data_IF_023585613839
#
_entry.id   IF_023585613839
#
_cell.length_a   1.000
_cell.length_b   1.000
_cell.length_c   1.000
_cell.angle_alpha   90.00
_cell.angle_beta   90.00
_cell.angle_gamma   90.00
#
_symmetry.space_group_name_H-M   'P 1'
#
loop_
_entity.id
_entity.type
_entity.pdbx_description
1 polymer ?
#
# COMPACT_ATOMS: atom_id res chain seq x y z
N UNK A 1 -6.12 5.07 -27.69
CA UNK A 1 -7.05 5.50 -26.53
C UNK A 1 -6.34 6.17 -25.18
N UNK A 2 -6.24 7.26 -24.88
CA UNK A 2 -5.37 7.74 -23.42
C UNK A 2 -7.02 7.49 -22.31
N UNK A 3 -7.05 6.71 -22.09
CA UNK A 3 -8.13 6.28 -20.23
C UNK A 3 -7.25 7.19 -19.30
N UNK A 4 -7.89 7.26 -18.17
CA UNK A 4 -7.50 7.95 -17.39
C UNK A 4 -7.24 7.74 -16.13
N UNK A 5 -6.46 7.86 -15.81
CA UNK A 5 -5.07 6.74 -14.38
C UNK A 5 -5.78 7.12 -13.24
N UNK A 6 -6.67 6.47 -12.66
CA UNK A 6 -6.32 5.98 -11.00
C UNK A 6 -5.24 6.11 -10.38
N UNK A 7 -4.52 6.96 -9.83
CA UNK A 7 -3.45 6.56 -8.80
C UNK A 7 -3.74 6.16 -7.17
N UNK A 8 -3.00 5.18 -7.07
CA UNK A 8 -3.34 4.89 -5.91
C UNK A 8 -2.49 5.02 -4.74
N UNK A 9 -2.94 5.96 -3.58
CA UNK A 9 -1.50 6.61 -2.35
C UNK A 9 -1.37 6.08 -1.34
N UNK A 10 0.11 5.36 -0.69
CA UNK A 10 -0.19 5.42 0.53
C UNK A 10 -0.22 6.71 1.04
N UNK A 11 -1.13 6.25 2.37
CA UNK A 11 -1.40 8.06 3.26
C UNK A 11 -1.14 7.33 4.73
N UNK A 12 -0.72 6.46 4.91
CA UNK A 12 -0.03 5.98 6.11
C UNK A 12 0.93 7.27 6.64
N UNK A 13 1.94 7.66 5.90
CA UNK A 13 2.74 8.83 6.33
C UNK A 13 2.30 10.57 6.50
N UNK A 14 0.82 10.41 5.72
CA UNK A 14 -0.01 11.66 5.95
C UNK A 14 -0.42 12.51 7.41
N UNK A 15 -0.27 11.83 8.54
CA UNK A 15 0.00 12.21 9.88
C UNK A 15 1.20 12.55 10.27
N UNK A 16 1.99 11.94 9.81
CA UNK A 16 3.19 12.63 9.96
C UNK A 16 3.91 13.89 9.38
N UNK A 17 3.15 14.67 8.67
CA UNK A 17 2.89 15.46 7.35
C UNK A 17 4.15 14.75 6.29
N UNK A 18 3.77 13.55 6.05
CA UNK A 18 5.02 13.05 4.41
C UNK A 18 3.85 13.22 3.68
N UNK A 19 4.09 13.34 2.15
CA UNK A 19 3.93 13.65 1.49
C UNK A 19 3.27 12.03 0.72
N UNK A 20 2.08 11.78 0.32
CA UNK A 20 1.95 10.27 0.10
C UNK A 20 2.52 10.01 -1.30
N UNK A 21 2.92 8.77 -0.92
CA UNK A 21 3.79 7.88 -2.41
C UNK A 21 2.35 7.16 -3.29
N UNK A 22 2.98 7.37 -4.03
CA UNK A 22 2.21 6.48 -5.43
C UNK A 22 2.71 5.09 -5.19
N UNK A 23 1.68 4.51 -4.99
CA UNK A 23 1.31 2.34 -4.32
C UNK A 23 1.18 2.09 -6.34
N UNK A 24 0.69 2.97 -6.38
CA UNK A 24 0.26 2.20 -7.85
C UNK A 24 -0.60 3.15 -8.91
N UNK A 25 -0.69 2.45 -10.20
CA UNK A 25 -1.74 3.13 -11.11
C UNK A 25 -2.50 2.67 -11.94
N UNK A 26 -3.03 2.61 -12.00
CA UNK A 26 -4.42 1.73 -12.90
C UNK A 26 -5.17 2.76 -14.26
N UNK A 27 -5.08 1.54 -15.28
CA UNK A 27 -5.47 2.26 -16.29
C UNK A 27 -7.03 2.02 -16.39
N UNK A 28 -7.97 3.34 -16.24
CA UNK A 28 -9.49 2.72 -16.55
C UNK A 28 -10.03 2.93 -17.68
N UNK A 29 -10.91 1.91 -17.71
CA UNK A 29 -11.40 1.66 -19.07
C UNK A 29 -12.37 3.13 -19.99
N UNK A 30 -11.86 4.50 -19.85
CA UNK A 30 -12.38 5.61 -20.01
C UNK A 30 -12.41 5.90 -21.49
N UNK A 31 -13.78 6.42 -21.83
CA UNK A 31 -13.82 7.38 -23.13
C UNK A 31 -13.34 9.14 -22.89
N UNK A 32 -13.05 9.86 -23.92
CA UNK A 32 -12.67 11.09 -23.95
C UNK A 32 -14.06 11.84 -23.01
N UNK A 33 -13.20 12.35 -22.05
CA UNK A 33 -14.36 13.43 -21.35
C UNK A 33 -14.78 12.90 -20.34
N UNK A 34 -15.23 11.43 -19.89
CA UNK A 34 -15.78 10.78 -19.22
C UNK A 34 -14.78 11.44 -17.74
N UNK A 35 -15.81 11.53 -16.86
CA UNK A 35 -15.08 11.42 -15.40
C UNK A 35 -15.58 10.64 -14.37
N UNK A 36 -14.26 10.28 -13.50
CA UNK A 36 -14.95 9.62 -12.34
C UNK A 36 -15.58 9.98 -11.37
N UNK A 37 -16.92 9.72 -10.75
CA UNK A 37 -18.12 10.36 -10.22
C UNK A 37 -18.17 10.10 -8.60
N UNK A 38 -17.71 9.02 -8.48
CA UNK A 38 -17.94 8.43 -7.07
C UNK A 38 -16.80 7.53 -6.78
N UNK A 39 -16.83 6.90 -5.78
CA UNK A 39 -15.88 5.66 -5.03
C UNK A 39 -16.30 5.25 -4.19
N UNK A 40 -16.71 3.68 -3.82
CA UNK A 40 -16.81 2.88 -2.39
C UNK A 40 -15.75 1.81 -2.52
N UNK A 41 -15.15 1.55 -1.56
CA UNK A 41 -14.11 0.37 -0.92
C UNK A 41 -14.36 -0.31 0.21
N UNK A 42 -14.57 -1.68 -0.33
CA UNK A 42 -14.45 -2.68 0.72
C UNK A 42 -13.04 -2.80 1.69
N UNK A 43 -13.35 -3.69 2.85
CA UNK A 43 -12.25 -3.32 3.64
C UNK A 43 -10.85 -4.25 3.20
N UNK A 44 -11.45 -5.39 1.80
CA UNK A 44 -10.45 -6.07 1.29
C UNK A 44 -9.77 -5.64 0.37
N UNK A 45 -9.72 -4.39 -0.02
CA UNK A 45 -9.43 -3.39 -1.05
C UNK A 45 -10.08 -3.32 -2.21
N UNK A 46 -11.64 -3.70 -2.70
CA UNK A 46 -12.00 -3.80 -4.04
C UNK A 46 -12.87 -2.86 -3.87
N UNK A 47 -12.24 -2.02 -5.12
CA UNK A 47 -13.15 -0.60 -4.90
C UNK A 47 -13.76 -0.20 -5.98
N UNK A 48 -15.33 0.28 -6.37
CA UNK A 48 -16.01 0.67 -7.54
C UNK A 48 -16.23 1.34 -7.21
N UNK A 49 -16.01 1.95 -8.66
CA UNK A 49 -15.93 3.30 -8.88
C UNK A 49 -17.00 3.50 -9.92
N UNK A 50 -17.45 4.74 -10.32
CA UNK A 50 -18.84 5.53 -11.26
C UNK A 50 -17.74 6.10 -12.10
N UNK A 51 -18.15 6.19 -13.26
CA UNK A 51 -18.02 6.97 -14.63
C UNK A 51 -19.30 7.16 -14.74
N UNK A 52 -19.04 8.37 -14.88
CA UNK A 52 -19.92 9.29 -15.85
C UNK A 52 -20.67 8.29 -17.30
N UNK A 53 -19.97 8.25 -18.08
CA UNK A 53 -21.45 7.60 -19.35
C UNK A 53 -20.63 6.43 -19.42
N UNK A 54 -19.39 6.07 -18.59
CA UNK A 54 -18.81 5.02 -18.94
C UNK A 54 -19.27 3.80 -17.92
N UNK A 55 -20.57 3.97 -17.31
CA UNK A 55 -20.94 3.12 -16.33
C UNK A 55 -20.12 2.98 -14.67
N UNK A 56 -19.61 1.95 -14.97
CA UNK A 56 -18.92 1.33 -13.28
C UNK A 56 -17.62 0.62 -13.75
N UNK A 57 -16.71 0.62 -12.64
CA UNK A 57 -15.81 -0.27 -12.80
C UNK A 57 -14.81 -1.01 -11.61
N UNK A 58 -14.78 -1.63 -11.74
CA UNK A 58 -14.32 -2.53 -10.11
C UNK A 58 -12.70 -2.61 -10.18
N UNK A 59 -12.46 -1.73 -9.54
CA UNK A 59 -10.70 -2.66 -8.96
C UNK A 59 -10.10 -2.70 -8.05
N UNK A 60 -9.34 -3.71 -7.94
CA UNK A 60 -8.92 -4.42 -7.03
C UNK A 60 -7.55 -3.55 -6.70
N UNK A 61 -7.07 -2.56 -5.62
CA UNK A 61 -5.85 -2.76 -5.10
C UNK A 61 -5.75 -3.08 -3.74
N UNK A 62 -6.15 -3.93 -3.58
CA UNK A 62 -5.42 -4.86 -2.66
C UNK A 62 -4.17 -5.55 -2.58
N UNK A 63 -3.81 -6.12 -1.25
CA UNK A 63 -2.09 -7.04 -1.87
C UNK A 63 -2.63 -8.34 -3.10
N UNK A 64 -1.89 -8.67 -3.77
CA UNK A 64 -1.67 -9.48 -4.24
C UNK A 64 -1.52 -8.97 -5.78
N UNK A 65 -1.56 -10.28 -6.94
CA UNK A 65 -1.04 -10.23 -8.37
C UNK A 65 -1.54 -9.50 -8.85
N UNK A 66 -3.06 -9.42 -8.30
CA UNK A 66 -3.72 -8.43 -9.57
C UNK A 66 -3.82 -6.77 -8.69
N UNK A 67 -2.96 -6.35 -7.78
CA UNK A 67 -3.11 -5.08 -6.98
C UNK A 67 -3.13 -4.17 -7.93
N UNK A 68 -3.29 -3.18 -7.69
CA UNK A 68 -3.41 -2.47 -8.94
C UNK A 68 -4.36 -2.63 -10.25
N UNK A 69 -5.36 -3.54 -10.26
CA UNK A 69 -5.81 -3.34 -11.40
C UNK A 69 -7.50 -3.63 -11.65
N UNK A 70 -7.90 -3.51 -13.05
CA UNK A 70 -9.46 -3.35 -13.18
C UNK A 70 -9.90 -4.62 -12.94
N UNK A 71 -10.70 -5.07 -12.26
CA UNK A 71 -11.14 -6.70 -12.41
C UNK A 71 -12.60 -7.46 -13.11
N UNK A 72 -13.73 -6.07 -13.02
CA UNK A 72 -14.29 -5.90 -13.78
C UNK A 72 -15.03 -4.45 -14.12
N UNK A 73 -15.34 -4.18 -15.31
CA UNK A 73 -16.08 -3.26 -15.79
C UNK A 73 -17.22 -3.62 -16.60
N UNK A 74 -18.49 -2.32 -16.04
CA UNK A 74 -19.91 -2.47 -17.09
C UNK A 74 -20.39 -1.11 -17.69
N UNK A 75 -19.92 -1.23 -19.24
CA UNK A 75 -20.41 0.19 -19.38
C UNK A 75 -22.11 -0.03 -19.70
N UNK A 76 -22.51 0.23 -18.83
CA UNK A 76 -24.22 0.78 -19.06
C UNK A 76 -24.45 1.93 -19.02
N UNK A 77 -24.72 2.88 -19.65
CA UNK A 77 -25.90 3.76 -19.55
C UNK A 77 -25.77 4.89 -20.55
N UNK A 78 -24.65 4.91 -21.47
CA UNK A 78 -25.40 5.75 -22.67
C UNK A 78 -25.17 5.17 -24.18
N UNK A 79 -25.86 4.37 -24.84
CA UNK A 79 -26.29 3.43 -26.08
C UNK A 79 -26.19 4.94 -26.93
N UNK A 80 -25.26 5.43 -27.23
CA UNK A 80 -24.92 6.20 -28.58
C UNK A 80 -23.57 5.72 -29.08
N UNK A 81 -23.83 4.37 -29.50
CA UNK A 81 -22.99 3.81 -30.85
C UNK A 81 -23.20 4.80 -32.10
N UNK A 82 -22.53 5.58 -32.73
CA UNK A 82 -23.03 6.64 -33.50
C UNK A 82 -23.86 7.55 -33.66
N UNK A 83 -24.36 7.78 -32.58
CA UNK A 83 -25.72 9.11 -32.29
C UNK A 83 -24.34 10.09 -32.09
N UNK A 84 -24.26 11.35 -32.65
CA UNK A 84 -23.87 12.43 -32.55
C UNK A 84 -24.74 13.53 -31.53
N UNK A 85 -24.93 13.24 -30.28
CA UNK A 85 -25.46 13.81 -29.37
C UNK A 85 -25.48 15.45 -29.21
N UNK A 86 -26.81 16.12 -29.85
CA UNK A 86 -26.54 17.70 -30.30
C UNK A 86 -25.81 18.32 -28.99
N UNK A 87 -25.28 18.99 -29.36
CA UNK A 87 -24.50 20.34 -28.75
C UNK A 87 -25.82 20.88 -27.50
N UNK A 88 -26.50 21.20 -27.72
CA UNK A 88 -27.51 21.55 -26.57
C UNK A 88 -28.29 21.00 -25.86
N UNK A 89 -27.91 19.36 -25.76
CA UNK A 89 -27.96 18.55 -24.63
C UNK A 89 -26.85 17.77 -24.14
N UNK A 90 -25.43 18.00 -24.65
CA UNK A 90 -24.06 17.21 -24.06
C UNK A 90 -23.97 17.74 -22.79
N UNK A 91 -24.85 18.31 -22.20
CA UNK A 91 -24.33 18.73 -21.04
C UNK A 91 -24.82 17.24 -20.01
N UNK A 92 -25.60 16.46 -20.78
CA UNK A 92 -26.65 15.47 -20.22
C UNK A 92 -25.82 14.31 -19.72
N UNK A 93 -24.74 14.26 -20.80
CA UNK A 93 -23.38 13.28 -20.68
C UNK A 93 -23.19 13.33 -19.71
N UNK A 94 -23.11 14.62 -18.90
CA UNK A 94 -22.11 14.73 -17.48
C UNK A 94 -23.35 14.10 -16.64
N UNK A 95 -24.34 14.28 -16.35
CA UNK A 95 -25.13 13.77 -15.20
C UNK A 95 -25.50 12.37 -15.39
N UNK A 96 -25.40 11.57 -16.81
CA UNK A 96 -25.65 10.11 -17.05
C UNK A 96 -24.86 9.12 -16.91
N UNK A 97 -25.59 8.20 -16.66
CA UNK A 97 -24.87 6.54 -16.16
C UNK A 97 -24.64 6.62 -14.49
N UNK A 98 -23.80 6.08 -14.19
CA UNK A 98 -23.70 6.04 -12.29
C UNK A 98 -23.17 7.19 -11.66
N UNK A 99 -24.08 7.61 -10.71
CA UNK A 99 -23.89 8.72 -10.12
C UNK A 99 -23.19 8.46 -8.92
N UNK A 100 -23.62 7.73 -8.05
CA UNK A 100 -22.88 7.42 -6.42
C UNK A 100 -22.85 6.08 -6.66
N UNK A 101 -22.03 5.62 -5.75
CA UNK A 101 -21.59 3.99 -5.11
C UNK A 101 -21.76 4.38 -3.52
N UNK A 102 -22.39 3.23 -2.77
CA UNK A 102 -21.83 2.52 -1.96
C UNK A 102 -22.14 1.21 -1.14
N UNK A 103 -21.16 0.76 -0.44
CA UNK A 103 -20.77 -0.38 -0.11
C UNK A 103 -21.99 -1.03 0.80
N UNK A 104 -22.64 -1.91 0.31
CA UNK A 104 -23.52 -2.40 0.98
C UNK A 104 -23.14 -3.09 2.68
N UNK A 105 -23.64 -2.71 3.59
CA UNK A 105 -23.20 -2.98 5.04
C UNK A 105 -23.41 -4.62 5.21
N UNK A 106 -21.96 -5.11 5.63
CA UNK A 106 -22.11 -6.77 6.03
C UNK A 106 -21.43 -7.74 4.63
N UNK A 107 -21.89 -7.09 3.62
CA UNK A 107 -21.49 -7.46 2.17
C UNK A 107 -20.04 -7.27 1.70
N UNK A 108 -19.09 -7.60 2.00
CA UNK A 108 -17.54 -6.43 1.01
C UNK A 108 -17.57 -6.62 -0.18
N UNK A 109 -18.31 -6.83 -1.45
CA UNK A 109 -18.34 -7.26 -2.40
C UNK A 109 -19.37 -6.91 -2.89
N UNK A 110 -20.46 -6.65 -2.08
CA UNK A 110 -22.19 -5.93 -2.82
C UNK A 110 -21.90 -4.60 -2.87
N UNK A 111 -22.61 -3.89 -3.93
CA UNK A 111 -22.92 -2.44 -3.73
C UNK A 111 -23.60 -2.27 -4.60
N UNK A 112 -24.53 -0.77 -3.89
CA UNK A 112 -25.53 -0.09 -4.56
C UNK A 112 -24.50 0.83 -5.46
N UNK A 113 -25.33 1.32 -6.18
CA UNK A 113 -24.92 1.84 -7.53
C UNK A 113 -26.37 2.90 -7.91
N UNK A 114 -26.39 4.08 -7.94
CA UNK A 114 -27.21 5.15 -7.98
C UNK A 114 -26.76 5.70 -9.32
N UNK A 115 -28.01 5.38 -10.40
CA UNK A 115 -28.16 6.03 -12.17
C UNK A 115 -28.73 6.59 -12.33
N UNK A 116 -29.14 7.67 -13.59
CA UNK A 116 -29.58 8.18 -14.38
C UNK A 116 -29.26 7.79 -15.63
N UNK A 117 -30.48 7.27 -16.35
CA UNK A 117 -30.56 7.05 -17.53
C UNK A 117 -31.35 8.08 -18.77
N UNK A 118 -31.03 7.78 -20.07
CA UNK A 118 -32.00 9.36 -20.87
C UNK A 118 -32.28 8.75 -22.06
N UNK A 119 -33.31 8.17 -22.99
CA UNK A 119 -33.56 8.02 -24.28
C UNK A 119 -33.86 9.44 -24.84
N UNK A 120 -32.53 9.12 -25.78
CA UNK A 120 -32.38 10.08 -26.70
C UNK A 120 -33.13 9.84 -27.88
N UNK A 121 -33.41 8.65 -27.91
CA UNK A 121 -34.49 8.77 -29.24
C UNK A 121 -35.39 8.76 -28.96
N UNK A 122 -36.62 8.47 -27.55
CA UNK A 122 -37.57 9.39 -27.20
C UNK A 122 -37.40 11.02 -27.18
N UNK A 123 -36.97 11.01 -27.02
CA UNK A 123 -36.23 12.92 -26.91
C UNK A 123 -36.53 13.59 -28.12
N UNK A 124 -35.80 12.52 -29.28
CA UNK A 124 -35.56 13.36 -30.83
C UNK A 124 -37.04 13.29 -31.50
N UNK A 125 -38.08 12.30 -30.89
CA UNK A 125 -39.06 12.25 -31.14
C UNK A 125 -40.29 13.17 -30.51
N UNK A 126 -39.63 14.05 -29.61
CA UNK A 126 -40.36 15.28 -29.28
C UNK A 126 -40.64 15.03 -27.64
N UNK A 127 -40.52 13.77 -27.00
CA UNK A 127 -40.60 14.01 -25.54
C UNK A 127 -39.81 14.75 -24.77
N UNK A 128 -40.73 14.84 -23.63
CA UNK A 128 -40.37 16.02 -22.89
C UNK A 128 -38.85 15.50 -22.25
N UNK A 129 -37.74 16.43 -21.57
CA UNK A 129 -37.06 16.19 -20.84
C UNK A 129 -37.02 15.20 -19.18
N UNK A 130 -37.84 15.47 -19.11
CA UNK A 130 -38.71 14.70 -17.70
C UNK A 130 -39.01 13.53 -18.11
N UNK A 131 -39.63 13.12 -19.41
CA UNK A 131 -40.34 11.88 -19.87
C UNK A 131 -39.35 10.89 -20.53
N UNK A 132 -38.22 11.82 -21.14
CA UNK A 132 -36.90 10.65 -21.48
C UNK A 132 -35.63 10.21 -20.80
N UNK A 133 -35.92 11.15 -19.38
CA UNK A 133 -34.99 10.81 -17.81
C UNK A 133 -34.91 9.77 -17.22
N UNK A 134 -34.59 9.09 -16.96
CA UNK A 134 -35.35 7.78 -15.75
C UNK A 134 -34.13 8.23 -14.81
N UNK A 135 -34.49 9.01 -13.72
CA UNK A 135 -33.33 9.02 -12.55
C UNK A 135 -33.47 8.41 -11.29
N UNK A 136 -32.62 7.93 -10.23
CA UNK A 136 -32.72 7.47 -9.28
C UNK A 136 -32.68 5.63 -9.52
N UNK A 137 -32.42 5.27 -10.32
CA UNK A 137 -32.57 4.10 -10.86
C UNK A 137 -31.45 3.34 -9.76
N UNK A 138 -31.72 2.40 -8.52
CA UNK A 138 -30.70 2.00 -8.25
C UNK A 138 -30.31 0.30 -8.35
N UNK A 139 -28.95 0.36 -9.07
CA UNK A 139 -28.91 -1.07 -9.29
C UNK A 139 -27.94 -1.75 -8.22
N UNK A 140 -27.89 -2.89 -8.01
CA UNK A 140 -26.47 -4.09 -7.35
C UNK A 140 -25.71 -4.76 -8.45
N UNK A 141 -24.71 -4.27 -7.71
CA UNK A 141 -23.25 -4.65 -8.58
C UNK A 141 -22.84 -5.87 -7.40
N UNK A 142 -22.85 -7.10 -7.59
CA UNK A 142 -21.69 -8.20 -6.76
C UNK A 142 -20.56 -8.46 -7.70
N UNK A 143 -20.09 -9.03 -7.06
CA UNK A 143 -18.56 -9.58 -7.36
C UNK A 143 -17.96 -10.88 -6.40
N UNK A 144 -19.28 -11.36 -6.23
CA UNK A 144 -19.20 -12.70 -5.17
C UNK A 144 -18.34 -13.84 -6.04
N UNK A 145 -18.22 -13.57 -7.83
CA UNK A 145 -17.74 -14.87 -8.48
C UNK A 145 -16.16 -14.56 -8.70
N UNK A 146 -15.58 -13.24 -8.23
CA UNK A 146 -14.68 -12.93 -8.00
C UNK A 146 -13.52 -12.86 -7.05
N UNK A 147 -12.89 -14.01 -7.10
CA UNK A 147 -11.76 -14.81 -6.53
C UNK A 147 -10.65 -14.15 -6.71
N UNK A 148 -9.94 -13.47 -5.52
CA UNK A 148 -8.28 -12.66 -6.16
C UNK A 148 -7.05 -14.32 -6.22
N UNK A 149 -6.70 -13.59 -7.27
CA UNK A 149 -5.78 -14.87 -7.38
C UNK A 149 -4.76 -14.94 -6.09
N UNK A 150 -4.44 -15.97 -5.54
CA UNK A 150 -3.09 -16.29 -4.52
C UNK A 150 -1.96 -15.07 -4.89
N UNK A 151 -1.77 -14.62 -4.47
CA UNK A 151 -0.02 -14.15 -4.42
C UNK A 151 0.80 -15.40 -5.22
N UNK A 152 0.87 -15.50 -6.08
CA UNK A 152 1.98 -16.41 -7.42
C UNK A 152 2.90 -15.77 -5.79
N UNK A 153 3.21 -16.80 -5.37
CA UNK A 153 4.24 -17.31 -4.68
C UNK A 153 5.39 -17.37 -6.07
N UNK A 154 5.59 -16.30 -6.24
CA UNK A 154 7.23 -16.31 -6.98
C UNK A 154 7.94 -16.88 -5.77
N UNK A 155 8.58 -18.24 -6.03
CA UNK A 155 9.15 -19.10 -5.54
C UNK A 155 10.81 -18.30 -5.44
N UNK A 156 10.66 -17.70 -4.27
CA UNK A 156 11.76 -16.53 -4.09
C UNK A 156 12.69 -17.07 -3.50
N UNK A 157 13.40 -17.77 -4.57
CA UNK A 157 14.55 -18.85 -4.13
C UNK A 157 14.78 -18.38 -2.48
N UNK A 158 15.24 -18.54 -1.68
CA UNK A 158 15.50 -18.43 -0.55
C UNK A 158 16.44 -17.43 -0.83
N UNK A 159 15.96 -16.32 -0.68
CA UNK A 159 17.30 -14.92 -0.13
C UNK A 159 18.24 -15.47 0.92
N UNK A 160 19.76 -15.46 0.78
CA UNK A 160 20.67 -15.39 1.65
C UNK A 160 19.71 -14.83 2.70
N UNK A 161 20.64 -14.80 4.09
CA UNK A 161 20.43 -13.79 4.90
C UNK A 161 21.14 -12.57 4.45
N UNK A 162 21.08 -11.46 5.33
CA UNK A 162 21.75 -10.17 4.82
C UNK A 162 22.25 -9.71 6.48
N UNK A 163 23.28 -9.69 6.57
CA UNK A 163 24.85 -9.56 7.94
C UNK A 163 24.30 -7.66 7.48
N UNK A 164 24.04 -7.11 8.83
CA UNK A 164 24.22 -5.94 8.83
C UNK A 164 25.02 -5.49 10.38
N UNK A 165 25.61 -4.22 10.38
CA UNK A 165 26.38 -4.13 11.93
C UNK A 165 25.34 -2.37 12.35
N UNK A 166 24.62 -2.32 13.41
CA UNK A 166 23.98 -1.40 14.12
C UNK A 166 24.92 -0.96 14.88
N UNK A 167 25.72 0.20 14.40
CA UNK A 167 26.66 1.04 15.16
C UNK A 167 26.14 2.35 16.36
N UNK A 168 25.79 2.06 17.58
CA UNK A 168 25.78 3.28 18.67
C UNK A 168 27.09 3.77 18.85
N UNK A 169 27.13 5.36 18.46
CA UNK A 169 28.22 5.86 19.24
C UNK A 169 28.57 6.44 20.73
N UNK A 170 28.29 4.92 21.39
CA UNK A 170 27.99 5.34 22.94
C UNK A 170 29.22 3.88 23.22
N UNK A 171 29.89 4.06 24.51
CA UNK A 171 30.78 2.72 24.65
C UNK A 171 29.86 1.82 25.24
N UNK A 172 30.04 1.02 25.02
CA UNK A 172 28.95 -0.71 25.54
C UNK A 172 28.48 -0.45 27.04
N UNK A 173 29.77 -0.35 27.85
CA UNK A 173 29.35 0.37 29.21
C UNK A 173 28.28 0.92 29.42
N UNK A 174 28.70 2.44 28.74
CA UNK A 174 27.52 3.26 29.50
C UNK A 174 26.08 2.61 28.43
N UNK A 175 25.89 1.81 27.82
CA UNK A 175 25.05 1.28 27.13
C UNK A 175 24.24 0.62 28.15
N UNK A 176 25.00 -0.38 28.55
CA UNK A 176 24.91 -1.52 29.42
C UNK A 176 24.03 -0.99 30.85
N UNK A 177 24.84 0.34 31.48
CA UNK A 177 24.46 0.83 32.47
C UNK A 177 22.57 1.55 32.59
N UNK A 178 22.87 2.07 31.49
CA UNK A 178 21.36 2.57 31.06
C UNK A 178 20.25 1.74 31.23
N UNK A 179 20.45 0.39 30.70
CA UNK A 179 19.80 -0.89 31.23
C UNK A 179 19.79 -1.68 32.59
N UNK A 180 18.59 -1.61 33.03
CA UNK A 180 18.28 -2.31 34.66
C UNK A 180 19.16 -3.91 34.95
N UNK A 181 19.50 -4.51 33.60
CA UNK A 181 19.72 -5.79 33.89
C UNK A 181 21.57 -5.28 32.73
N UNK A 182 22.43 -5.47 33.67
CA UNK A 182 23.97 -4.99 33.09
C UNK A 182 24.58 -6.56 32.15
N UNK A 183 23.69 -6.69 30.99
CA UNK A 183 24.31 -8.00 30.24
C UNK A 183 24.13 -7.45 28.82
N UNK A 184 25.24 -8.34 28.24
CA UNK A 184 25.32 -7.63 26.22
C UNK A 184 23.99 -8.68 26.07
N UNK A 185 23.83 -9.62 26.76
CA UNK A 185 22.52 -10.49 26.02
C UNK A 185 20.90 -9.59 25.65
N UNK A 186 20.84 -8.69 27.31
CA UNK A 186 19.65 -8.11 27.45
C UNK A 186 19.55 -7.07 26.19
N UNK A 187 20.97 -6.48 25.71
CA UNK A 187 21.29 -5.22 24.96
C UNK A 187 20.84 -5.96 23.47
N UNK A 188 21.27 -7.63 23.44
CA UNK A 188 20.72 -7.94 21.73
C UNK A 188 19.15 -8.21 21.83
N UNK A 189 18.49 -8.81 23.04
CA UNK A 189 16.57 -9.40 22.95
C UNK A 189 16.65 -7.47 22.69
N UNK A 190 16.94 -6.75 23.47
CA UNK A 190 16.24 -4.89 23.34
C UNK A 190 16.11 -4.50 21.70
N UNK A 191 17.47 -4.84 21.02
CA UNK A 191 18.28 -4.84 19.79
C UNK A 191 17.02 -5.34 18.72
N UNK A 192 16.83 -6.71 19.25
CA UNK A 192 16.04 -7.50 18.39
C UNK A 192 14.33 -7.36 18.02
N UNK A 193 14.16 -6.81 19.36
CA UNK A 193 12.75 -6.68 19.56
C UNK A 193 12.24 -5.36 18.67
N UNK A 194 13.64 -4.04 18.64
CA UNK A 194 13.06 -2.79 18.20
C UNK A 194 13.33 -2.82 16.62
N UNK A 195 14.57 -3.67 16.39
CA UNK A 195 14.42 -3.95 14.61
C UNK A 195 13.28 -4.49 14.21
N UNK A 196 12.65 -5.23 14.70
CA UNK A 196 10.79 -5.81 14.43
C UNK A 196 10.39 -5.52 14.16
N UNK A 197 9.80 -4.94 15.29
CA UNK A 197 8.85 -3.67 15.52
C UNK A 197 9.23 -2.57 14.47
N UNK A 198 10.36 -1.81 14.34
CA UNK A 198 11.23 -0.88 12.97
C UNK A 198 10.60 -1.71 11.99
N UNK A 199 10.30 -2.34 11.51
CA UNK A 199 10.28 -3.35 10.53
C UNK A 199 8.89 -3.90 9.92
N UNK A 200 8.17 -3.85 11.18
CA UNK A 200 6.58 -4.95 11.20
C UNK A 200 7.30 -5.94 10.74
N UNK A 201 7.69 -6.93 11.52
CA UNK A 201 8.77 -8.23 10.67
C UNK A 201 8.04 -9.21 12.03
N UNK A 202 7.98 -10.50 11.96
CA UNK A 202 8.11 -11.58 12.92
C UNK A 202 9.52 -10.96 13.45
N UNK A 203 9.61 -11.15 14.57
CA UNK A 203 11.21 -11.39 15.47
C UNK A 203 12.03 -12.16 15.29
N UNK A 204 11.37 -13.65 14.71
CA UNK A 204 12.62 -14.53 14.63
C UNK A 204 13.62 -14.21 13.02
N UNK A 205 12.31 -13.16 12.56
CA UNK A 205 13.51 -12.94 11.01
C UNK A 205 14.83 -11.86 11.48
N UNK A 206 14.98 -11.52 12.96
CA UNK A 206 15.80 -10.08 13.16
C UNK A 206 16.51 -11.29 14.35
N UNK A 207 17.88 -11.34 14.18
CA UNK A 207 19.31 -11.98 15.25
C UNK A 207 19.94 -11.33 15.44
N UNK A 208 20.34 -11.04 16.46
CA UNK A 208 21.28 -10.30 16.73
C UNK A 208 22.46 -11.25 17.06
N UNK A 209 23.55 -11.29 16.34
CA UNK A 209 24.62 -12.77 16.62
C UNK A 209 25.80 -12.12 17.79
N UNK A 210 25.89 -10.72 17.71
CA UNK A 210 26.97 -10.38 19.06
C UNK A 210 26.69 -9.27 19.40
N UNK A 211 27.37 -8.16 20.35
CA UNK A 211 27.31 -7.09 20.54
C UNK A 211 28.80 -6.97 21.28
N UNK A 212 29.37 -6.23 20.30
CA UNK A 212 31.34 -5.62 20.40
C UNK A 212 31.25 -4.33 20.89
N UNK A 213 32.61 -3.85 21.85
CA UNK A 213 32.53 -2.59 21.79
C UNK A 213 34.17 -2.55 21.16
N UNK A 214 33.66 -1.54 20.63
CA UNK A 214 35.27 -0.99 19.48
C UNK A 214 36.09 0.42 20.27
N UNK A 215 37.09 -0.01 20.64
CA UNK A 215 38.06 1.62 21.09
C UNK A 215 38.06 2.41 20.42
N UNK A 216 38.20 2.58 19.38
CA UNK A 216 38.90 3.39 18.07
C UNK A 216 38.29 5.45 18.62
N UNK A 217 38.91 5.77 18.96
CA UNK A 217 39.12 7.04 19.64
C UNK A 217 38.32 8.01 20.04
N UNK A 218 38.25 7.93 21.59
CA UNK A 218 37.47 9.41 22.09
C UNK A 218 35.98 9.34 21.71
N UNK A 219 35.35 8.37 22.10
CA UNK A 219 34.05 8.52 22.46
C UNK A 219 33.12 7.16 22.37
N UNK A 220 33.84 5.93 22.32
CA UNK A 220 33.34 4.40 21.76
C UNK A 220 32.29 3.76 21.36
N UNK A 221 32.77 2.87 20.39
CA UNK A 221 31.09 2.14 19.61
C UNK A 221 31.07 1.28 20.33
N UNK A 222 29.63 1.00 20.26
CA UNK A 222 29.03 -0.35 20.22
C UNK A 222 28.28 -0.35 19.33
N UNK A 223 29.12 -1.97 19.02
CA UNK A 223 28.63 -3.00 17.33
C UNK A 223 27.41 -4.03 17.90
N UNK A 224 26.50 -3.97 17.22
CA UNK A 224 25.57 -4.75 17.18
C UNK A 224 25.30 -5.79 15.94
N UNK A 225 25.99 -7.19 16.05
CA UNK A 225 25.74 -7.74 14.73
C UNK A 225 24.72 -7.91 14.27
N UNK A 226 23.97 -7.84 13.57
CA UNK A 226 22.49 -7.80 13.12
C UNK A 226 22.51 -9.40 11.67
N UNK A 227 21.78 -10.27 11.83
CA UNK A 227 21.17 -11.48 10.54
C UNK A 227 19.84 -10.82 10.46
N UNK A 228 19.39 -10.54 9.35
CA UNK A 228 18.16 -10.30 8.30
C UNK A 228 18.19 -11.49 7.58
N UNK A 229 17.37 -11.86 8.70
CA UNK A 229 16.77 -13.65 7.62
C UNK A 229 15.19 -13.55 6.89
N UNK A 230 15.41 -14.28 5.54
CA UNK A 230 14.53 -14.87 5.04
C UNK A 230 13.36 -15.21 5.73
N UNK A 231 11.94 -14.48 5.52
CA UNK A 231 10.78 -15.37 5.77
C UNK A 231 9.87 -16.72 5.22
N UNK A 232 9.25 -16.85 5.67
CA UNK A 232 8.28 -18.42 4.65
C UNK A 232 8.04 -17.25 3.39
N UNK A 233 8.50 -17.15 2.62
CA UNK A 233 8.33 -16.13 0.92
C UNK A 233 7.40 -14.78 1.53
N UNK A 234 7.27 -14.48 2.30
CA UNK A 234 6.30 -13.31 2.21
C UNK A 234 7.42 -11.94 2.34
N UNK A 235 7.48 -10.93 1.84
CA UNK A 235 8.30 -9.81 1.95
C UNK A 235 8.31 -9.13 3.49
N UNK A 236 8.83 -8.02 3.63
CA UNK A 236 10.02 -7.77 2.94
C UNK A 236 11.23 -8.82 2.85
N UNK A 237 11.94 -8.95 1.75
CA UNK A 237 13.19 -9.71 1.31
C UNK A 237 14.36 -9.38 2.68
N UNK A 238 15.40 -9.97 3.05
CA UNK A 238 16.67 -9.27 3.20
C UNK A 238 16.90 -8.46 3.35
N UNK A 239 16.91 -8.16 1.68
CA UNK A 239 17.40 -6.68 1.00
C UNK A 239 16.48 -5.61 1.39
N UNK A 240 15.52 -5.82 1.03
CA UNK A 240 14.60 -4.99 1.23
C UNK A 240 14.57 -4.63 2.99
N UNK A 241 14.46 -5.29 3.68
CA UNK A 241 14.64 -5.20 5.19
C UNK A 241 15.99 -4.27 5.56
N UNK A 242 17.16 -4.62 4.74
CA UNK A 242 17.98 -3.86 5.13
C UNK A 242 17.84 -2.37 4.45
N UNK A 243 17.51 -2.26 3.49
CA UNK A 243 16.85 -0.65 2.94
C UNK A 243 16.46 -0.23 3.96
N UNK A 244 15.29 -0.38 3.98
CA UNK A 244 14.26 0.03 5.15
C UNK A 244 14.73 0.17 6.72
N UNK A 245 15.81 -0.57 7.10
CA UNK A 245 16.23 -0.75 8.58
C UNK A 245 17.44 0.71 8.11
N UNK A 246 18.12 1.12 6.75
CA UNK A 246 18.53 2.28 6.90
C UNK A 246 17.82 3.35 6.89
N UNK A 247 17.12 2.99 6.35
CA UNK A 247 15.81 4.84 5.81
C UNK A 247 15.10 4.47 7.54
N UNK A 248 14.93 3.90 8.21
CA UNK A 248 14.64 3.94 9.88
C UNK A 248 15.84 4.66 10.68
N UNK A 249 17.21 4.00 10.55
CA UNK A 249 18.61 4.93 11.00
C UNK A 249 18.37 6.54 10.74
N UNK A 250 18.27 6.39 9.33
CA UNK A 250 18.73 7.96 8.98
C UNK A 250 17.62 8.78 9.45
N UNK A 251 16.47 8.74 9.85
CA UNK A 251 14.91 9.71 9.43
C UNK A 251 15.07 9.93 11.11
N UNK A 252 15.05 10.90 11.46
CA UNK A 252 14.76 11.68 13.13
C UNK A 252 12.95 11.53 12.95
N UNK A 253 12.42 10.91 14.31
CA UNK A 253 10.98 10.42 14.52
C UNK A 253 10.95 8.85 14.15
N UNK A 254 11.30 8.49 13.33
CA UNK A 254 11.43 7.10 13.07
C UNK A 254 11.09 6.23 14.35
N UNK A 255 10.61 4.60 14.11
CA UNK A 255 10.28 3.87 14.63
C UNK A 255 11.31 3.43 15.90
N UNK A 256 12.57 3.54 15.49
CA UNK A 256 14.10 3.12 15.45
C UNK A 256 14.47 4.52 17.21
N UNK A 257 13.84 5.59 16.50
CA UNK A 257 14.28 6.91 17.28
C UNK A 257 13.29 7.25 18.30
N UNK A 258 11.59 6.34 18.33
CA UNK A 258 10.83 7.00 19.02
C UNK A 258 10.35 5.39 19.99
N UNK A 259 11.31 4.47 19.44
CA UNK A 259 10.86 3.42 20.30
C UNK A 259 12.18 2.69 21.46
N UNK A 260 12.39 1.94 21.53
CA UNK A 260 13.24 0.96 22.67
C UNK A 260 14.74 1.42 22.35
N UNK A 261 14.95 2.03 20.98
CA UNK A 261 16.37 2.30 20.86
C UNK A 261 16.46 3.97 21.03
N UNK A 262 15.21 4.41 21.18
CA UNK A 262 15.21 6.11 20.77
C UNK A 262 16.35 7.39 21.96
N UNK A 263 17.10 6.07 23.25
CA UNK A 263 18.12 7.04 23.96
C UNK A 263 19.33 6.90 23.16
N UNK A 264 19.53 6.19 22.20
CA UNK A 264 20.52 6.47 21.28
C UNK A 264 20.71 6.70 19.94
N UNK A 265 19.16 7.39 19.58
CA UNK A 265 18.76 7.22 18.09
C UNK A 265 19.56 8.60 17.38
N UNK A 266 20.18 9.78 17.85
CA UNK A 266 21.02 10.72 17.75
C UNK A 266 22.63 10.14 17.39
N UNK A 267 23.25 8.87 17.84
CA UNK A 267 23.78 8.16 17.88
C UNK A 267 24.10 6.73 16.53
N UNK A 268 23.03 6.63 15.89
CA UNK A 268 22.83 5.37 15.35
C UNK A 268 23.91 5.49 13.93
N UNK A 269 24.44 4.53 13.32
CA UNK A 269 24.54 3.77 12.24
C UNK A 269 24.38 2.64 11.69
N UNK A 270 24.14 2.22 10.77
CA UNK A 270 24.10 1.09 9.82
C UNK A 270 25.10 0.95 8.95
N UNK A 271 25.57 -0.65 9.09
CA UNK A 271 26.40 -0.43 7.98
C UNK A 271 26.01 -2.29 7.63
N UNK A 272 26.72 -2.54 6.04
CA UNK A 272 26.41 -3.84 5.82
C UNK A 272 27.43 -4.25 5.99
N UNK A 273 27.11 -5.67 6.63
CA UNK A 273 28.27 -6.53 7.15
C UNK A 273 28.66 -7.65 6.25
N UNK A 274 29.93 -8.15 5.89
CA UNK A 274 30.52 -8.72 4.86
C UNK A 274 29.61 -10.19 5.11
N UNK A 275 29.60 -10.90 4.54
CA UNK A 275 28.96 -12.20 4.39
C UNK A 275 29.81 -12.98 5.44
N UNK A 276 29.83 -13.31 6.23
CA UNK A 276 30.78 -13.72 6.92
C UNK A 276 30.94 -15.73 6.66
N UNK A 277 31.41 -15.75 5.20
CA UNK A 277 31.32 -17.67 4.91
C UNK A 277 31.63 -18.24 6.37
N UNK A 278 30.87 -19.12 6.74
CA UNK A 278 30.77 -20.19 7.36
C UNK A 278 32.15 -21.42 6.89
N UNK A 279 33.29 -20.27 7.38
CA UNK A 279 34.35 -21.31 7.53
C UNK A 279 33.85 -21.60 8.66
N UNK A 280 33.99 -22.65 8.85
CA UNK A 280 33.85 -23.81 10.01
C UNK A 280 34.84 -24.59 9.64
N UNK A 281 36.33 -23.84 11.06
CA UNK A 281 37.30 -25.09 11.65
C UNK A 281 36.84 -25.40 12.94
#
# INVERSE_FOLDING_TARGET
RRGERLYVLDVHGLADGRLPRVEGIVQLPMSRGSIVRDAACSSDGICLLSLSWDGVVAVDIGHGPNRNKVVAHHAAMFRAEGVEVPSKVAWLKLMMGAQRVQLCPGHPRHFFVESWSFDMHAFEKGARLKDAARLNTVLTVSLDGYQRPAPREAWIAPQPPVNATLILKQALQDVLRTLTKQNADFLKQVAAVAVADSLHVNIARVAVLGARAEEARAGGETHLDLQLRPGDGRPPSPEQMYSLLTAQVGTPGSALHTGLLAKWSGLMRLERGAARGATGG
#
